data_IF_184353672042
#
_entry.id   IF_184353672042
#
_cell.length_a   1.000
_cell.length_b   1.000
_cell.length_c   1.000
_cell.angle_alpha   90.00
_cell.angle_beta   90.00
_cell.angle_gamma   90.00
#
_symmetry.space_group_name_H-M   'P 1'
#
loop_
_entity.id
_entity.type
_entity.pdbx_description
1 polymer ?
#
# COMPACT_ATOMS: atom_id res chain seq x y z
N UNK A 1 -7.29 12.74 4.30
CA UNK A 1 -5.99 13.19 5.57
C UNK A 1 -7.35 12.70 6.73
N UNK A 2 -8.54 13.14 6.63
CA UNK A 2 -9.16 12.95 8.16
C UNK A 2 -9.31 11.69 8.65
N UNK A 3 -9.55 10.75 7.99
CA UNK A 3 -9.93 9.68 8.49
C UNK A 3 -8.49 8.55 9.10
N UNK A 4 -7.26 9.04 8.63
CA UNK A 4 -6.13 8.44 8.81
C UNK A 4 -5.79 8.88 10.64
N UNK A 5 -5.58 10.47 10.38
CA UNK A 5 -5.07 11.24 11.46
C UNK A 5 -6.55 11.21 12.32
N UNK A 6 -7.75 10.72 12.22
CA UNK A 6 -9.06 10.22 13.37
C UNK A 6 -8.63 8.90 14.06
N UNK A 7 -8.10 8.24 13.08
CA UNK A 7 -7.62 6.77 13.53
C UNK A 7 -6.12 7.06 14.71
N UNK A 8 -5.59 7.77 14.13
CA UNK A 8 -4.14 8.19 15.12
C UNK A 8 -4.62 8.84 16.20
N UNK A 9 -5.51 9.46 16.51
CA UNK A 9 -6.28 10.41 17.40
C UNK A 9 -7.02 9.16 18.50
N UNK A 10 -7.55 8.39 17.84
CA UNK A 10 -8.30 6.94 18.73
C UNK A 10 -7.07 6.91 19.20
N UNK A 11 -6.13 5.70 18.65
CA UNK A 11 -5.02 5.22 19.26
C UNK A 11 -4.29 5.71 20.34
N UNK A 12 -4.28 7.19 19.93
CA UNK A 12 -3.54 8.29 21.30
C UNK A 12 -4.71 8.22 22.49
N UNK A 13 -5.91 8.49 22.61
CA UNK A 13 -6.75 8.33 23.46
C UNK A 13 -6.95 6.66 24.22
N UNK A 14 -7.51 5.62 23.31
CA UNK A 14 -7.25 4.49 23.48
C UNK A 14 -5.69 3.81 24.57
N UNK A 15 -4.58 3.87 23.86
CA UNK A 15 -3.49 3.87 24.46
C UNK A 15 -2.92 4.52 26.11
N UNK A 16 -3.51 5.90 26.06
CA UNK A 16 -3.90 6.07 27.56
C UNK A 16 -4.57 5.60 28.78
N UNK A 17 -5.27 4.69 28.27
CA UNK A 17 -6.66 4.06 28.95
C UNK A 17 -6.30 2.30 28.76
N UNK A 18 -6.00 1.61 28.08
CA UNK A 18 -5.71 0.33 27.89
C UNK A 18 -4.20 -0.17 26.70
N UNK A 19 -3.31 -0.11 27.41
CA UNK A 19 -2.35 -0.46 26.39
C UNK A 19 -2.31 -1.89 25.99
N UNK A 20 -3.90 -2.63 26.34
CA UNK A 20 -4.29 -3.42 25.14
C UNK A 20 -5.37 -3.56 24.30
N UNK A 21 -5.52 -2.30 23.53
CA UNK A 21 -6.58 -1.79 22.34
C UNK A 21 -5.96 -2.20 21.25
N UNK A 22 -6.99 -3.16 20.61
CA UNK A 22 -6.78 -2.95 19.06
C UNK A 22 -6.18 -1.97 18.35
N UNK A 23 -5.50 -2.27 17.67
CA UNK A 23 -4.92 -1.88 16.43
C UNK A 23 -5.69 -0.99 15.46
N UNK A 24 -5.75 -0.23 14.96
CA UNK A 24 -6.97 0.56 13.70
C UNK A 24 -6.19 1.46 13.04
N UNK A 25 -4.87 1.86 13.06
CA UNK A 25 -4.14 2.53 12.10
C UNK A 25 -4.11 2.13 10.77
N UNK A 26 -4.18 2.63 9.91
CA UNK A 26 -3.78 2.94 8.37
C UNK A 26 -2.42 2.03 8.19
N UNK A 27 -2.06 1.08 7.96
CA UNK A 27 -0.63 0.38 8.15
C UNK A 27 -0.27 0.51 6.14
N UNK A 28 -0.94 0.24 5.14
CA UNK A 28 -0.70 0.73 4.05
C UNK A 28 -2.07 1.28 3.27
N UNK A 29 -1.59 1.81 2.20
CA UNK A 29 -2.94 2.40 1.33
C UNK A 29 -2.49 2.14 -0.14
N UNK A 30 -3.29 1.28 -1.34
CA UNK A 30 -3.14 1.11 -2.06
C UNK A 30 -4.01 2.04 -3.14
N UNK A 31 -2.67 2.87 -3.61
CA UNK A 31 -3.05 4.17 -4.72
C UNK A 31 -3.43 3.62 -6.18
N UNK A 32 -4.59 3.52 -6.62
CA UNK A 32 -4.78 2.92 -7.94
C UNK A 32 -4.34 4.05 -8.78
N UNK A 33 -3.62 4.22 -10.02
CA UNK A 33 -3.38 4.63 -10.70
C UNK A 33 -3.97 4.44 -12.38
N UNK A 34 -4.81 5.12 -13.17
CA UNK A 34 -4.87 4.51 -14.55
C UNK A 34 -3.80 4.51 -14.83
N UNK A 35 -3.98 3.13 -15.86
CA UNK A 35 -3.00 2.86 -16.91
C UNK A 35 -2.84 3.40 -18.01
N UNK A 36 -3.17 5.54 -18.17
CA UNK A 36 -2.61 6.49 -18.78
C UNK A 36 -1.67 6.96 -18.39
N UNK A 37 -0.74 7.47 -20.24
CA UNK A 37 -0.20 8.71 -19.52
C UNK A 37 -0.48 10.04 -20.27
N UNK A 38 0.25 11.24 -19.97
CA UNK A 38 0.65 11.10 -18.47
C UNK A 38 -0.05 11.20 -16.97
N UNK A 39 0.37 10.90 -16.33
CA UNK A 39 -0.02 10.90 -14.64
C UNK A 39 -0.97 12.17 -14.67
N UNK A 40 -1.83 11.99 -13.95
CA UNK A 40 -2.75 12.97 -13.56
C UNK A 40 -1.98 14.11 -12.42
N UNK A 41 -1.64 15.46 -12.08
CA UNK A 41 -0.39 15.88 -11.56
C UNK A 41 -1.61 15.55 -10.22
N UNK A 42 -2.54 16.02 -10.07
CA UNK A 42 -3.55 15.51 -8.87
C UNK A 42 -3.24 14.12 -8.17
N UNK A 43 -3.08 13.19 -8.82
CA UNK A 43 -2.90 11.93 -8.61
C UNK A 43 -0.99 12.05 -7.67
N UNK A 44 -0.32 12.61 -8.00
CA UNK A 44 0.85 12.81 -7.79
C UNK A 44 1.07 13.57 -6.40
N UNK A 45 0.26 14.40 -6.53
CA UNK A 45 0.03 15.06 -5.52
C UNK A 45 -0.56 14.69 -4.36
N UNK A 46 -1.79 13.74 -4.17
CA UNK A 46 -2.36 13.31 -3.63
C UNK A 46 -0.99 12.24 -2.76
N UNK A 47 -0.92 11.22 -3.62
CA UNK A 47 0.52 10.27 -3.45
C UNK A 47 1.09 10.69 -2.24
N UNK A 48 2.01 12.06 -2.78
CA UNK A 48 3.04 12.78 -1.92
C UNK A 48 1.96 13.13 -0.24
N UNK A 49 0.60 13.66 -0.62
CA UNK A 49 0.25 13.91 0.71
C UNK A 49 0.14 12.72 1.70
N UNK A 50 -0.69 11.68 0.73
CA UNK A 50 -0.47 10.50 2.15
C UNK A 50 0.71 10.19 2.07
N UNK A 51 1.69 10.20 1.63
CA UNK A 51 2.82 9.67 2.27
C UNK A 51 3.16 9.99 3.27
N UNK A 52 3.36 11.21 3.53
CA UNK A 52 3.61 12.04 5.19
C UNK A 52 2.76 11.28 6.13
N UNK A 53 1.95 10.36 5.89
CA UNK A 53 0.79 9.45 7.15
C UNK A 53 0.87 8.48 6.93
N UNK A 54 0.84 7.81 5.81
CA UNK A 54 0.69 6.57 5.29
C UNK A 54 2.03 5.53 4.34
N UNK A 55 2.05 4.20 4.35
CA UNK A 55 2.91 3.66 3.29
C UNK A 55 1.89 3.54 1.93
N UNK A 56 2.42 4.42 1.12
CA UNK A 56 1.46 4.15 0.05
C UNK A 56 2.04 3.47 -0.85
N UNK A 57 1.15 2.35 -1.44
CA UNK A 57 1.70 1.47 -2.47
C UNK A 57 0.76 1.57 -3.90
N UNK A 58 1.64 2.55 -4.84
CA UNK A 58 1.06 2.72 -6.05
C UNK A 58 0.73 1.58 -7.09
N UNK A 59 -0.31 1.42 -7.58
CA UNK A 59 -0.77 0.32 -8.68
C UNK A 59 -1.73 1.03 -9.79
N UNK A 60 -1.27 -0.01 -11.01
CA UNK A 60 -1.68 0.70 -11.91
C UNK A 60 -2.56 -0.65 -12.15
N UNK A 61 -3.54 -0.25 -12.22
CA UNK A 61 -5.16 -0.58 -12.66
C UNK A 61 -5.66 -0.95 -13.74
N UNK A 62 -6.42 -2.23 -14.30
CA UNK A 62 -7.21 -2.06 -15.55
C UNK A 62 -5.88 -2.86 -16.10
N UNK A 63 -5.05 -3.32 -16.07
CA UNK A 63 -3.45 -3.68 -16.47
C UNK A 63 -3.84 -4.71 -17.88
N UNK A 64 -5.22 -5.40 -17.91
CA UNK A 64 -5.84 -5.68 -18.94
C UNK A 64 -6.37 -4.80 -20.23
N UNK A 65 -6.19 -3.78 -20.05
CA UNK A 65 -6.73 -2.34 -20.85
C UNK A 65 -5.24 -2.19 -21.81
N UNK A 66 -4.38 -2.76 -21.67
CA UNK A 66 -3.03 -2.40 -22.33
C UNK A 66 -2.10 -3.49 -22.82
N UNK A 67 -1.09 -3.28 -23.18
CA UNK A 67 -0.54 -4.27 -24.15
C UNK A 67 0.59 -4.15 -23.23
N UNK A 68 1.44 -5.72 -23.19
CA UNK A 68 2.58 -5.89 -22.38
C UNK A 68 3.73 -4.82 -22.98
N UNK A 69 3.89 -3.89 -24.17
CA UNK A 69 4.72 -3.35 -24.22
C UNK A 69 4.59 -1.72 -23.87
N UNK A 70 3.04 -1.41 -24.00
CA UNK A 70 2.30 -0.27 -23.29
C UNK A 70 2.82 -0.31 -21.75
N UNK A 71 2.57 -1.34 -21.16
CA UNK A 71 2.64 -1.51 -19.42
C UNK A 71 4.02 -1.54 -19.16
N UNK A 72 5.09 -1.94 -20.12
CA UNK A 72 6.63 -1.82 -19.72
C UNK A 72 7.23 -0.23 -19.58
N UNK A 73 6.42 0.35 -20.46
CA UNK A 73 6.83 1.64 -20.61
C UNK A 73 6.14 2.54 -19.92
N UNK A 74 4.82 2.14 -19.50
CA UNK A 74 4.48 3.25 -18.48
C UNK A 74 4.48 2.60 -16.78
N UNK A 75 5.25 1.60 -16.42
CA UNK A 75 6.07 0.92 -15.25
C UNK A 75 7.35 1.97 -15.39
N UNK A 76 7.89 1.82 -16.00
CA UNK A 76 9.48 2.72 -15.81
C UNK A 76 9.11 4.20 -15.76
N UNK A 77 8.06 4.77 -16.70
CA UNK A 77 7.85 6.11 -16.49
C UNK A 77 7.20 6.31 -15.42
N UNK A 78 6.46 6.01 -14.64
CA UNK A 78 6.05 5.71 -13.83
C UNK A 78 6.76 5.77 -12.32
N UNK A 79 7.61 4.51 -12.08
CA UNK A 79 8.88 4.49 -11.09
C UNK A 79 9.57 6.12 -11.54
N UNK A 80 10.16 6.23 -12.50
CA UNK A 80 11.08 7.58 -12.78
C UNK A 80 9.80 8.87 -12.19
N UNK A 81 8.74 8.93 -12.09
CA UNK A 81 7.28 9.97 -11.82
C UNK A 81 7.86 9.73 -10.16
N UNK A 82 7.87 8.68 -9.64
CA UNK A 82 7.98 8.73 -8.23
C UNK A 82 8.90 8.86 -7.89
N UNK A 83 10.21 8.26 -8.57
CA UNK A 83 11.59 8.84 -7.85
C UNK A 83 11.98 9.98 -7.14
N UNK A 84 11.31 10.94 -8.13
CA UNK A 84 11.40 12.00 -8.41
C UNK A 84 10.22 13.29 -7.50
N UNK A 85 9.32 12.26 -7.00
CA UNK A 85 8.25 12.93 -5.79
C UNK A 85 7.99 12.46 -5.10
N UNK A 86 8.41 10.99 -4.74
CA UNK A 86 8.40 10.32 -3.16
C UNK A 86 9.90 9.51 -2.76
N UNK A 87 9.87 9.63 -1.88
CA UNK A 87 11.04 8.70 -1.12
C UNK A 87 10.29 7.34 -1.65
N UNK A 88 10.56 6.81 -2.33
CA UNK A 88 9.81 5.60 -2.48
C UNK A 88 9.66 4.27 -1.65
N UNK A 89 8.76 3.59 -0.93
CA UNK A 89 8.63 2.80 0.41
C UNK A 89 9.65 2.25 0.49
N UNK A 90 10.56 2.67 1.28
CA UNK A 90 11.59 1.94 2.06
C UNK A 90 11.31 0.72 2.36
N UNK A 91 11.04 -0.39 1.80
CA UNK A 91 10.99 -1.54 2.74
C UNK A 91 12.43 -2.14 3.64
N UNK A 92 13.37 -1.50 3.36
CA UNK A 92 14.53 -1.54 4.27
C UNK A 92 14.69 -1.01 5.05
N UNK A 93 13.82 -0.30 5.80
CA UNK A 93 13.80 0.42 7.15
C UNK A 93 12.74 -0.51 8.22
N UNK A 94 11.84 -1.67 7.68
CA UNK A 94 11.71 -2.59 8.35
C UNK A 94 12.61 -3.48 8.96
N UNK A 95 13.74 -2.63 9.99
CA UNK A 95 13.92 -3.06 11.33
C UNK A 95 13.66 -4.23 11.81
N UNK A 96 14.79 -4.92 11.05
CA UNK A 96 15.85 -6.06 11.41
C UNK A 96 15.80 -5.78 13.17
N UNK A 97 15.62 -5.29 14.50
CA UNK A 97 15.24 -4.62 15.12
C UNK A 97 14.65 -5.69 16.57
N UNK A 98 14.55 -7.26 15.98
CA UNK A 98 14.55 -8.39 16.42
C UNK A 98 15.83 -8.49 17.21
N UNK A 99 16.11 -8.36 18.15
CA UNK A 99 17.16 -8.54 18.85
C UNK A 99 17.42 -10.32 18.92
N UNK A 100 17.07 -10.86 18.03
CA UNK A 100 17.65 -12.17 17.20
C UNK A 100 18.60 -11.78 16.07
N UNK A 101 20.03 -12.68 16.49
CA UNK A 101 21.26 -12.75 15.72
C UNK A 101 20.72 -13.58 14.41
N UNK A 102 20.02 -12.92 13.38
CA UNK A 102 19.93 -13.41 12.48
C UNK A 102 21.39 -14.45 11.40
N UNK A 103 21.23 -15.71 11.19
CA UNK A 103 22.58 -16.38 10.92
C UNK A 103 22.26 -15.51 9.10
N UNK A 104 23.80 -15.85 8.99
CA UNK A 104 24.37 -14.90 7.66
C UNK A 104 23.41 -14.81 6.66
N UNK A 105 22.92 -16.47 6.67
CA UNK A 105 21.90 -16.90 5.50
C UNK A 105 20.63 -16.43 5.14
N UNK A 106 20.31 -16.42 6.71
CA UNK A 106 18.61 -15.70 6.60
C UNK A 106 18.38 -14.19 6.19
N UNK A 107 19.26 -13.78 6.65
CA UNK A 107 19.34 -12.00 6.23
C UNK A 107 19.58 -12.05 4.41
N UNK A 108 20.42 -12.66 3.72
CA UNK A 108 20.92 -12.54 2.47
C UNK A 108 19.52 -12.99 1.65
N UNK A 109 19.03 -14.10 1.90
CA UNK A 109 17.59 -14.28 1.52
C UNK A 109 16.54 -13.49 1.48
N UNK A 110 16.75 -12.76 2.98
CA UNK A 110 15.58 -11.82 3.34
C UNK A 110 15.51 -10.20 2.17
N UNK A 111 16.99 -10.03 1.87
CA UNK A 111 17.66 -8.90 1.20
C UNK A 111 17.04 -9.56 -0.29
N UNK A 112 17.61 -10.23 -0.50
CA UNK A 112 17.20 -11.05 -1.99
C UNK A 112 15.36 -11.29 -2.30
N UNK A 113 15.02 -11.02 -1.27
CA UNK A 113 13.27 -11.27 -1.51
C UNK A 113 12.98 -9.94 -1.46
N UNK A 114 13.38 -8.78 -0.56
CA UNK A 114 13.03 -7.14 -0.60
C UNK A 114 13.94 -6.85 -2.08
N UNK A 115 14.47 -6.95 -2.63
CA UNK A 115 14.84 -6.61 -3.62
C UNK A 115 14.35 -6.82 -5.09
N UNK A 116 13.65 -7.93 -5.18
CA UNK A 116 12.43 -8.61 -6.36
C UNK A 116 11.49 -8.03 -5.97
N UNK A 117 10.75 -7.72 -4.88
CA UNK A 117 9.83 -6.84 -4.63
C UNK A 117 9.51 -5.67 -4.98
N UNK A 118 10.87 -4.64 -4.98
CA UNK A 118 11.29 -3.44 -5.16
C UNK A 118 10.90 -3.28 -6.46
N UNK A 119 11.96 -4.61 -7.33
CA UNK A 119 12.14 -4.65 -8.88
C UNK A 119 10.67 -4.82 -9.64
N UNK A 120 9.75 -5.39 -8.64
CA UNK A 120 8.67 -5.49 -9.58
C UNK A 120 7.56 -4.32 -8.82
N UNK A 121 7.99 -3.23 -8.93
CA UNK A 121 6.83 -2.00 -8.50
C UNK A 121 7.37 -1.47 -9.68
N UNK A 122 6.16 -0.91 -10.30
CA UNK A 122 4.80 -0.57 -9.32
C UNK A 122 4.43 -1.63 -9.86
N UNK A 123 3.12 -2.78 -9.52
CA UNK A 123 2.74 -3.54 -9.45
C UNK A 123 1.36 -3.31 -10.50
N UNK A 124 1.04 -4.42 -11.30
CA UNK A 124 -0.35 -4.32 -12.24
C UNK A 124 -1.45 -4.81 -11.56
N UNK A 125 -2.45 -4.78 -11.52
CA UNK A 125 -3.75 -5.57 -11.04
C UNK A 125 -4.79 -5.24 -11.98
N UNK A 126 -5.46 -6.69 -11.77
CA UNK A 126 -6.96 -6.55 -12.78
C UNK A 126 -7.98 -6.67 -11.85
N UNK A 127 -9.33 -6.32 -11.97
CA UNK A 127 -10.32 -6.96 -10.71
C UNK A 127 -10.94 -7.49 -11.42
N UNK A 128 -11.85 -8.64 -10.66
CA UNK A 128 -12.22 -9.74 -11.11
C UNK A 128 -13.18 -9.13 -11.42
N UNK A 129 -14.23 -9.95 -11.93
CA UNK A 129 -15.78 -9.80 -12.52
C UNK A 129 -16.34 -9.98 -10.91
N UNK A 130 -17.41 -9.27 -10.70
CA UNK A 130 -18.10 -9.37 -9.48
C UNK A 130 -19.35 -9.46 -10.13
N UNK A 131 -20.35 -10.52 -9.99
CA UNK A 131 -22.42 -10.22 -10.11
C UNK A 131 -22.60 -8.70 -9.66
N UNK A 132 -23.02 -8.41 -10.54
CA UNK A 132 -24.33 -7.35 -10.29
C UNK A 132 -25.48 -7.24 -9.13
N UNK A 133 -25.49 -6.41 -8.25
CA UNK A 133 -26.98 -6.41 -7.21
C UNK A 133 -27.74 -6.49 -7.80
N UNK A 134 -28.09 -8.06 -7.56
CA UNK A 134 -29.47 -8.67 -7.28
C UNK A 134 -29.65 -9.53 -8.59
N UNK A 135 -28.51 -9.87 -9.18
CA UNK A 135 -28.22 -11.20 -10.27
C UNK A 135 -27.69 -12.34 -8.79
N UNK A 136 -28.50 -13.37 -8.72
CA UNK A 136 -27.49 -14.49 -7.77
C UNK A 136 -26.47 -15.13 -8.50
N UNK A 137 -25.51 -14.56 -8.50
CA UNK A 137 -24.27 -15.71 -8.55
C UNK A 137 -24.15 -16.57 -7.99
N UNK A 138 -24.09 -17.78 -8.72
CA UNK A 138 -23.89 -19.02 -7.65
C UNK A 138 -22.30 -19.15 -6.94
N UNK A 139 -21.60 -18.26 -7.50
CA UNK A 139 -20.25 -18.45 -6.90
C UNK A 139 -19.62 -16.63 -7.53
N UNK A 140 -18.19 -16.70 -6.21
CA UNK A 140 -17.42 -15.37 -6.97
C UNK A 140 -16.17 -15.78 -7.87
N UNK A 141 -16.81 -16.76 -8.68
CA UNK A 141 -15.64 -17.41 -9.99
C UNK A 141 -16.43 -17.55 -11.17
N UNK A 142 -16.14 -17.38 -12.33
CA UNK A 142 -15.97 -17.56 -13.43
C UNK A 142 -16.22 -19.26 -13.90
N UNK A 143 -17.34 -19.98 -13.92
CA UNK A 143 -16.64 -21.61 -14.42
C UNK A 143 -16.95 -21.59 -16.08
N UNK A 144 -15.04 -21.82 -16.29
CA UNK A 144 -14.62 -21.67 -18.11
C UNK A 144 -13.61 -23.01 -17.90
N UNK A 145 -14.19 -23.96 -18.92
CA UNK A 145 -14.09 -25.39 -19.55
C UNK A 145 -14.13 -26.01 -18.14
N UNK A 146 -14.81 -26.26 -17.18
CA UNK A 146 -15.00 -26.90 -15.64
C UNK A 146 -13.91 -26.42 -15.22
N UNK A 147 -13.26 -25.20 -15.03
CA UNK A 147 -12.91 -24.97 -14.08
C UNK A 147 -13.14 -23.70 -13.21
N UNK A 148 -13.31 -23.35 -11.98
CA UNK A 148 -13.81 -22.31 -11.37
C UNK A 148 -12.44 -21.14 -11.67
N UNK A 149 -12.17 -20.05 -11.69
CA UNK A 149 -11.23 -19.20 -12.53
C UNK A 149 -12.15 -17.93 -11.97
N UNK A 150 -10.84 -17.10 -11.34
CA UNK A 150 -11.39 -15.89 -10.81
C UNK A 150 -10.52 -14.37 -11.61
N UNK A 151 -11.61 -14.34 -12.18
CA UNK A 151 -11.51 -13.57 -13.52
C UNK A 151 -12.00 -12.37 -14.16
N UNK A 152 -11.99 -12.09 -14.97
CA UNK A 152 -12.58 -11.43 -16.59
C UNK A 152 -12.88 -11.60 -17.39
N UNK A 153 -14.67 -12.40 -17.92
CA UNK A 153 -14.61 -12.76 -18.96
C UNK A 153 -14.69 -11.84 -20.45
N UNK A 154 -14.38 -11.63 -21.39
CA UNK A 154 -14.28 -11.22 -22.83
C UNK A 154 -15.03 -11.73 -23.96
N UNK A 155 -14.94 -11.29 -24.62
CA UNK A 155 -15.61 -11.89 -26.18
C UNK A 155 -15.00 -12.54 -26.70
N UNK A 156 -13.32 -11.95 -26.55
CA UNK A 156 -12.03 -12.67 -27.21
C UNK A 156 -11.32 -13.90 -26.12
N UNK A 157 -11.63 -14.03 -25.12
CA UNK A 157 -11.02 -15.06 -23.96
C UNK A 157 -11.87 -14.58 -22.97
N UNK A 158 -10.49 -15.20 -21.63
CA UNK A 158 -11.18 -14.82 -20.00
C UNK A 158 -9.58 -14.55 -19.79
N UNK A 159 -9.55 -13.49 -18.61
CA UNK A 159 -8.15 -13.51 -17.94
C UNK A 159 -8.82 -13.70 -16.62
N UNK A 160 -7.76 -14.51 -16.04
CA UNK A 160 -7.85 -14.72 -14.92
C UNK A 160 -6.45 -14.47 -14.42
N UNK A 161 -7.24 -13.42 -13.28
CA UNK A 161 -6.27 -12.66 -11.67
C UNK A 161 -5.30 -13.74 -10.85
N UNK A 162 -5.42 -14.60 -11.25
CA UNK A 162 -4.57 -15.38 -10.04
C UNK A 162 -3.46 -15.94 -10.94
N UNK A 163 -3.34 -15.93 -12.22
CA UNK A 163 -2.15 -16.43 -13.46
C UNK A 163 -1.35 -14.67 -13.44
N UNK A 164 -0.20 -15.20 -13.45
CA UNK A 164 1.10 -14.90 -13.19
C UNK A 164 1.48 -13.74 -14.99
N UNK A 165 1.15 -14.93 -15.74
CA UNK A 165 1.22 -14.72 -17.06
C UNK A 165 0.33 -13.02 -17.36
N UNK A 166 -0.77 -13.22 -16.60
CA UNK A 166 -2.12 -12.01 -16.77
C UNK A 166 -1.87 -10.68 -16.13
N UNK A 167 -1.49 -10.79 -14.35
CA UNK A 167 -0.94 -9.94 -13.53
C UNK A 167 -0.31 -10.32 -12.29
N UNK A 168 0.22 -9.22 -11.58
CA UNK A 168 1.20 -9.01 -10.88
C UNK A 168 0.53 -9.48 -9.37
N UNK A 169 -0.95 -9.76 -9.47
CA UNK A 169 -1.88 -9.35 -8.19
C UNK A 169 -1.25 -10.24 -6.76
N UNK A 170 -0.10 -11.67 -7.46
CA UNK A 170 0.18 -12.51 -6.52
C UNK A 170 1.29 -11.93 -5.72
N UNK A 171 2.14 -11.13 -6.47
CA UNK A 171 3.37 -10.37 -5.62
C UNK A 171 2.38 -9.06 -5.03
N UNK A 172 1.12 -8.69 -4.93
CA UNK A 172 0.82 -7.88 -4.58
C UNK A 172 0.18 -8.39 -3.06
N UNK A 173 -0.26 -9.53 -3.29
CA UNK A 173 -0.77 -10.59 -2.25
C UNK A 173 0.39 -10.94 -1.12
N UNK A 174 1.14 -11.47 -1.92
CA UNK A 174 2.63 -11.79 -0.99
C UNK A 174 3.28 -10.60 -0.56
N UNK A 175 3.66 -9.40 -1.37
CA UNK A 175 3.58 -8.27 -0.29
C UNK A 175 3.10 -7.80 0.84
N UNK A 176 1.58 -8.14 0.71
CA UNK A 176 0.61 -7.30 2.19
C UNK A 176 0.50 -8.28 3.11
N UNK A 177 0.79 -9.23 2.50
CA UNK A 177 0.38 -10.50 4.06
C UNK A 177 1.08 -11.22 4.05
N UNK A 178 2.33 -11.67 3.77
CA UNK A 178 3.31 -12.70 4.00
C UNK A 178 4.86 -11.55 4.01
N UNK A 179 5.36 -10.46 3.26
CA UNK A 179 6.43 -10.53 3.43
C UNK A 179 6.29 -9.34 3.87
N UNK A 180 5.63 -7.67 3.90
CA UNK A 180 6.21 -6.86 3.90
C UNK A 180 4.94 -6.25 4.95
N UNK A 181 3.76 -6.89 5.80
CA UNK A 181 3.14 -6.26 6.44
C UNK A 181 3.83 -6.39 7.97
N UNK A 182 4.54 -6.77 8.72
CA UNK A 182 5.36 -6.49 9.75
C UNK A 182 5.79 -5.19 10.09
N UNK A 183 6.62 -4.96 8.81
CA UNK A 183 7.57 -3.80 8.21
C UNK A 183 6.39 -2.57 8.21
N UNK A 184 5.86 -2.73 7.82
CA UNK A 184 4.63 -1.59 7.27
C UNK A 184 4.13 -1.01 8.67
N UNK A 185 3.34 -1.99 9.38
CA UNK A 185 3.09 -1.78 10.86
C UNK A 185 4.26 -0.99 11.30
N UNK A 186 5.41 -1.52 11.67
CA UNK A 186 6.70 -0.81 12.64
C UNK A 186 6.90 0.24 12.16
N UNK A 187 6.55 0.82 11.16
CA UNK A 187 7.02 2.15 10.02
C UNK A 187 6.22 2.63 10.51
N UNK A 188 4.59 2.30 10.28
CA UNK A 188 3.62 3.32 10.47
C UNK A 188 3.63 3.59 12.20
N UNK A 189 4.20 2.55 12.92
CA UNK A 189 4.06 3.22 14.34
C UNK A 189 4.99 4.14 14.93
N UNK A 190 6.00 3.49 14.54
CA UNK A 190 7.79 4.25 14.97
C UNK A 190 7.93 5.51 14.08
N UNK A 191 7.56 5.64 12.77
CA UNK A 191 7.64 6.87 12.06
C UNK A 191 6.17 7.88 11.87
N UNK A 192 5.44 7.34 11.42
CA UNK A 192 3.93 7.80 10.77
C UNK A 192 3.26 8.72 12.24
N UNK A 193 2.69 8.07 13.15
CA UNK A 193 2.49 7.89 14.40
C UNK A 193 3.24 8.51 14.89
N UNK A 194 4.03 8.58 15.61
CA UNK A 194 5.13 8.98 16.46
C UNK A 194 5.39 10.54 15.88
N UNK A 195 5.58 10.55 14.28
CA UNK A 195 5.75 11.78 13.77
C UNK A 195 4.31 12.79 14.59
N UNK A 196 3.15 12.04 14.20
CA UNK A 196 2.02 12.96 14.16
C UNK A 196 1.76 13.44 15.52
N UNK A 197 2.22 12.28 16.68
CA UNK A 197 2.23 12.65 18.43
C UNK A 197 2.67 13.59 18.40
N UNK A 198 3.77 13.42 17.74
CA UNK A 198 4.88 15.21 18.33
C UNK A 198 4.68 16.48 17.68
N UNK A 199 3.96 16.53 16.57
CA UNK A 199 2.76 17.62 16.28
C UNK A 199 2.33 17.88 17.09
N UNK A 200 1.26 16.75 16.92
CA UNK A 200 0.43 16.94 18.01
C UNK A 200 0.37 17.42 19.50
N UNK A 201 1.59 16.72 20.61
CA UNK A 201 2.46 17.68 21.42
C UNK A 201 2.66 19.08 21.68
N UNK A 202 3.75 19.32 20.79
CA UNK A 202 3.98 20.66 20.15
C UNK A 202 3.15 21.66 20.15
N UNK A 203 1.94 21.00 19.67
CA UNK A 203 0.52 22.33 19.23
C UNK A 203 -0.28 22.46 20.09
N UNK A 204 0.48 21.67 21.01
CA UNK A 204 -0.71 21.90 22.95
C UNK A 204 0.08 22.40 23.47
N UNK A 205 1.66 22.57 23.56
CA UNK A 205 2.44 23.27 24.39
C UNK A 205 2.47 24.84 24.06
N UNK A 206 2.56 25.24 22.88
CA UNK A 206 2.73 26.62 21.99
C UNK A 206 1.33 26.98 22.16
N UNK A 207 -0.09 26.38 22.47
CA UNK A 207 -1.23 26.91 23.57
C UNK A 207 -1.03 27.33 24.47
N UNK A 208 -0.21 26.25 25.49
CA UNK A 208 -0.07 26.59 26.62
C UNK A 208 0.88 27.52 27.24
N UNK A 209 1.52 28.18 26.94
CA UNK A 209 2.94 29.07 26.60
C UNK A 209 2.34 30.29 26.17
N UNK A 210 1.15 30.91 25.63
CA UNK A 210 0.56 32.19 25.16
C UNK A 210 -0.28 32.77 26.18
N UNK A 211 -0.60 31.85 27.02
CA UNK A 211 -1.28 32.79 28.37
C UNK A 211 -0.94 34.06 29.77
N UNK A 212 0.63 33.78 29.44
CA UNK A 212 1.50 34.44 30.66
C UNK A 212 2.21 35.68 30.29
N UNK A 213 1.99 36.45 29.37
CA UNK A 213 2.27 37.82 28.86
C UNK A 213 0.93 38.84 28.81
N UNK A 214 0.40 39.01 29.57
CA UNK A 214 -0.34 40.46 30.04
C UNK A 214 -0.82 40.72 31.33
N UNK A 215 0.03 40.96 32.58
CA UNK A 215 -0.31 42.15 33.71
C UNK A 215 0.90 43.15 33.29
#
# INVERSE_FOLDING_TARGET
MGYIESQFETSLIEVKRNPKSADTMVHAILYLLPPMLPFHPVDLSAIRTLANRANVIPLLAHADSITNRQLENLKSSLLKTLQETLPLLDFASADLDGDGIIEDEEEEEFVSEIKKLKDALPYTVIGAEFPLPGQKAQSDYLEIDGQKILGRQYHWGCVNVDDEEHCELHFLKYLLFEFALPGLRSFTRCQLYERYRTERLMAHAGKAGGDHKEE
#
